data_IF_125171862930
#
_entry.id   IF_125171862930
#
_cell.length_a   1.000
_cell.length_b   1.000
_cell.length_c   1.000
_cell.angle_alpha   90.00
_cell.angle_beta   90.00
_cell.angle_gamma   90.00
#
_symmetry.space_group_name_H-M   'P 1'
#
loop_
_entity.id
_entity.type
_entity.pdbx_description
1 polymer ?
#
# COMPACT_ATOMS: atom_id res chain seq x y z
N UNK A 1 -39.72 62.26 -11.01
CA UNK A 1 -38.31 61.67 -10.52
C UNK A 1 -38.66 60.50 -10.12
N UNK A 2 -38.32 59.43 -11.60
CA UNK A 2 -37.88 58.16 -11.59
C UNK A 2 -36.58 57.25 -11.34
N UNK A 3 -36.62 56.89 -10.07
CA UNK A 3 -35.27 55.90 -9.48
C UNK A 3 -35.35 55.09 -10.71
N UNK A 4 -33.83 54.71 -11.05
CA UNK A 4 -33.54 53.19 -11.82
C UNK A 4 -32.45 52.57 -10.87
N UNK A 5 -32.92 51.46 -10.47
CA UNK A 5 -31.90 50.66 -9.55
C UNK A 5 -31.20 49.32 -10.33
N UNK A 6 -30.00 49.72 -10.12
CA UNK A 6 -29.10 48.83 -11.20
C UNK A 6 -29.32 47.28 -11.19
N UNK A 7 -29.14 46.21 -12.00
CA UNK A 7 -29.46 44.89 -12.14
C UNK A 7 -27.96 44.17 -12.06
N UNK A 8 -27.63 43.85 -10.66
CA UNK A 8 -26.34 42.93 -10.81
C UNK A 8 -26.64 41.90 -11.65
N UNK A 9 -25.77 41.35 -12.59
CA UNK A 9 -26.33 40.10 -13.16
C UNK A 9 -24.39 39.48 -12.71
N UNK A 10 -25.25 38.36 -11.39
CA UNK A 10 -23.71 37.96 -10.97
C UNK A 10 -23.79 36.54 -12.13
N UNK A 11 -22.28 36.57 -12.47
CA UNK A 11 -21.48 35.22 -13.33
C UNK A 11 -21.43 34.69 -12.31
N UNK A 12 -21.95 33.13 -12.44
CA UNK A 12 -21.85 32.15 -11.65
C UNK A 12 -20.94 31.22 -12.52
N UNK A 13 -19.34 31.39 -12.04
CA UNK A 13 -18.11 30.91 -12.99
C UNK A 13 -18.06 29.00 -12.43
N UNK A 14 -18.89 28.33 -13.39
CA UNK A 14 -18.63 26.72 -13.01
C UNK A 14 -17.03 26.70 -13.36
N UNK A 15 -16.69 26.39 -11.98
CA UNK A 15 -15.37 25.58 -11.90
C UNK A 15 -15.52 24.33 -12.40
N UNK A 16 -15.36 24.00 -14.05
CA UNK A 16 -15.20 22.43 -14.12
C UNK A 16 -13.91 22.02 -13.46
N UNK A 17 -13.76 20.85 -12.57
CA UNK A 17 -12.71 20.11 -12.40
C UNK A 17 -11.78 19.34 -13.61
N UNK A 18 -10.85 20.34 -13.46
CA UNK A 18 -9.57 19.61 -14.53
C UNK A 18 -9.42 18.56 -13.89
N UNK A 19 -9.39 17.43 -14.93
CA UNK A 19 -9.04 16.07 -14.84
C UNK A 19 -7.46 15.71 -15.20
N UNK A 20 -7.01 15.75 -14.32
CA UNK A 20 -5.57 16.01 -14.72
C UNK A 20 -5.24 14.17 -15.13
N UNK A 21 -5.14 14.33 -16.33
CA UNK A 21 -4.84 13.00 -17.23
C UNK A 21 -3.54 12.36 -16.79
N UNK A 22 -2.71 12.15 -15.92
CA UNK A 22 -1.64 11.58 -15.61
C UNK A 22 -1.34 10.65 -16.60
N UNK A 23 -0.18 11.01 -17.76
CA UNK A 23 0.06 10.55 -18.79
C UNK A 23 1.23 9.56 -18.12
N UNK A 24 1.11 7.93 -18.17
CA UNK A 24 1.74 7.22 -17.21
C UNK A 24 3.20 7.21 -18.45
N UNK A 25 4.18 7.09 -17.51
CA UNK A 25 5.51 7.14 -18.23
C UNK A 25 5.65 5.65 -19.18
N UNK A 26 6.18 5.72 -20.58
CA UNK A 26 6.21 4.94 -21.44
C UNK A 26 7.27 4.00 -21.18
N UNK A 27 7.22 2.61 -20.95
CA UNK A 27 8.14 1.87 -20.95
C UNK A 27 9.43 2.01 -22.26
N UNK A 28 10.69 2.15 -21.76
CA UNK A 28 11.57 2.32 -22.58
C UNK A 28 11.61 1.45 -24.04
N UNK A 29 11.61 1.36 -25.19
CA UNK A 29 11.71 0.64 -26.78
C UNK A 29 13.01 -0.44 -26.19
N UNK A 30 12.51 -1.59 -26.71
CA UNK A 30 13.01 -2.97 -26.17
C UNK A 30 13.73 -3.38 -25.13
N UNK A 31 12.97 -2.91 -24.01
CA UNK A 31 13.03 -3.23 -22.94
C UNK A 31 11.83 -4.66 -22.40
N UNK A 32 12.37 -5.68 -21.55
CA UNK A 32 11.20 -6.44 -21.76
C UNK A 32 10.94 -6.57 -19.90
N UNK A 33 9.31 -6.90 -20.22
CA UNK A 33 8.48 -7.16 -18.94
C UNK A 33 9.79 -8.28 -17.64
N UNK A 34 10.03 -7.69 -16.37
CA UNK A 34 10.94 -8.60 -15.85
C UNK A 34 9.65 -9.04 -14.81
N UNK A 35 9.17 -8.74 -14.36
CA UNK A 35 7.94 -8.88 -12.94
C UNK A 35 6.86 -7.77 -13.27
N UNK A 36 5.74 -8.18 -12.78
CA UNK A 36 4.46 -7.22 -12.37
C UNK A 36 4.20 -7.80 -11.17
N UNK A 37 3.22 -7.21 -10.35
CA UNK A 37 2.58 -6.99 -8.98
C UNK A 37 1.20 -6.44 -9.13
N UNK A 38 -0.12 -6.97 -8.82
CA UNK A 38 -1.10 -6.04 -8.42
C UNK A 38 -1.65 -6.44 -7.19
N UNK A 39 -1.79 -5.24 -6.70
CA UNK A 39 -3.16 -5.23 -5.45
C UNK A 39 -4.25 -4.27 -5.41
N UNK A 40 -5.17 -4.99 -4.52
CA UNK A 40 -6.59 -4.38 -5.33
C UNK A 40 -7.00 -3.62 -3.89
N UNK A 41 -7.90 -2.64 -3.83
CA UNK A 41 -8.34 -1.90 -3.33
C UNK A 41 -10.13 -1.53 -3.23
N UNK A 42 -10.72 -0.87 -2.51
CA UNK A 42 -12.01 -1.12 -2.66
C UNK A 42 -11.70 0.81 -3.30
N UNK A 43 -12.39 0.87 -4.28
CA UNK A 43 -12.57 2.08 -5.08
C UNK A 43 -13.35 3.20 -4.63
N UNK A 44 -14.67 2.84 -4.12
CA UNK A 44 -15.18 3.80 -2.80
C UNK A 44 -14.88 4.32 -1.92
N UNK A 45 -13.87 3.83 -1.31
CA UNK A 45 -12.53 4.51 -0.28
C UNK A 45 -11.76 5.74 -1.02
N UNK A 46 -12.44 6.94 -1.78
CA UNK A 46 -12.20 8.00 -2.55
C UNK A 46 -10.81 8.23 -1.65
N UNK A 47 -10.88 9.02 -0.40
CA UNK A 47 -9.45 9.27 0.46
C UNK A 47 -8.14 8.54 -0.33
N UNK A 48 -8.40 7.01 -0.07
CA UNK A 48 -7.44 5.81 -0.32
C UNK A 48 -7.10 5.94 -1.52
N UNK A 49 -8.21 5.68 -2.64
CA UNK A 49 -7.72 5.78 -3.92
C UNK A 49 -6.76 6.87 -4.45
N UNK A 50 -7.46 8.00 -4.00
CA UNK A 50 -6.27 9.34 -4.44
C UNK A 50 -5.46 9.50 -3.55
N UNK A 51 -5.33 8.97 -2.14
CA UNK A 51 -3.83 8.57 -1.99
C UNK A 51 -2.82 7.36 -2.84
N UNK A 52 -3.69 6.75 -3.19
CA UNK A 52 -2.79 5.33 -3.73
C UNK A 52 -2.33 5.94 -5.28
N UNK A 53 -3.11 6.65 -6.09
CA UNK A 53 -2.98 7.56 -7.42
C UNK A 53 -1.61 8.17 -7.51
N UNK A 54 -1.87 9.10 -6.16
CA UNK A 54 -0.45 10.42 -5.92
C UNK A 54 0.74 9.04 -5.59
N UNK A 55 1.13 8.66 -4.68
CA UNK A 55 1.98 7.46 -4.34
C UNK A 55 2.69 6.82 -5.72
N UNK A 56 1.64 6.03 -6.42
CA UNK A 56 1.91 5.69 -7.76
C UNK A 56 2.21 6.44 -9.14
N UNK A 57 1.68 7.72 -9.02
CA UNK A 57 1.75 8.73 -9.99
C UNK A 57 3.59 9.11 -9.62
N UNK A 58 3.95 9.22 -8.42
CA UNK A 58 5.50 9.93 -8.00
C UNK A 58 6.55 9.33 -8.30
N UNK A 59 6.32 7.51 -8.42
CA UNK A 59 7.08 6.52 -8.63
C UNK A 59 7.08 6.17 -9.67
N UNK A 60 5.92 6.49 -10.36
CA UNK A 60 5.94 6.18 -12.48
C UNK A 60 7.16 6.76 -13.20
N UNK A 61 7.82 5.83 -13.66
CA UNK A 61 8.75 6.08 -14.71
C UNK A 61 10.52 6.45 -13.64
N UNK A 62 10.49 6.09 -12.76
CA UNK A 62 11.65 6.26 -11.96
C UNK A 62 12.52 4.75 -12.87
N UNK A 63 13.67 5.28 -13.32
CA UNK A 63 14.90 4.34 -13.62
C UNK A 63 16.45 4.03 -12.67
N UNK A 64 16.14 3.26 -11.91
CA UNK A 64 17.28 2.71 -11.76
C UNK A 64 18.11 2.19 -12.02
N UNK A 65 19.22 2.99 -11.99
CA UNK A 65 20.63 2.51 -12.66
C UNK A 65 21.46 1.24 -12.06
N UNK A 66 22.42 0.91 -12.91
CA UNK A 66 22.97 -0.15 -12.50
C UNK A 66 23.67 -0.15 -11.06
N UNK A 67 23.76 -1.12 -9.91
CA UNK A 67 24.03 -0.90 -9.06
C UNK A 67 23.45 0.21 -8.30
N UNK A 68 22.52 0.68 -8.72
CA UNK A 68 21.86 2.05 -7.93
C UNK A 68 20.75 1.84 -7.09
N UNK A 69 20.73 2.76 -6.20
CA UNK A 69 19.70 2.27 -5.05
C UNK A 69 18.27 3.12 -5.21
N UNK A 70 17.11 2.85 -4.53
CA UNK A 70 15.82 3.76 -4.98
C UNK A 70 15.23 3.74 -3.64
N UNK A 71 14.92 4.97 -2.68
CA UNK A 71 13.90 5.05 -1.85
C UNK A 71 12.63 5.16 -2.22
N UNK A 72 12.13 5.21 -1.12
CA UNK A 72 10.09 5.21 -1.63
C UNK A 72 10.00 6.38 -1.04
N UNK A 73 10.54 6.65 0.30
CA UNK A 73 10.25 8.14 1.13
C UNK A 73 10.73 9.19 -0.15
N UNK A 74 12.38 9.25 -0.48
CA UNK A 74 12.86 10.12 -0.67
C UNK A 74 12.27 10.61 -2.31
N UNK A 75 11.36 9.46 -3.34
CA UNK A 75 10.39 9.82 -4.17
C UNK A 75 9.41 10.49 -3.88
N UNK A 76 8.12 9.76 -3.19
CA UNK A 76 6.95 10.34 -2.49
C UNK A 76 7.08 11.85 -1.56
N UNK A 77 8.36 11.40 -1.04
CA UNK A 77 8.13 12.59 -0.31
C UNK A 77 7.35 12.40 0.94
N UNK A 78 6.97 13.80 1.76
CA UNK A 78 6.19 13.65 2.98
C UNK A 78 4.90 14.50 2.49
N UNK A 79 3.95 12.45 3.17
CA UNK A 79 2.12 12.74 2.72
C UNK A 79 1.34 13.84 3.89
N UNK A 80 1.48 14.70 2.96
CA UNK A 80 0.64 15.95 3.97
C UNK A 80 -0.70 16.51 2.91
N UNK A 81 -1.42 17.24 3.75
CA UNK A 81 -2.52 17.62 3.09
C UNK A 81 -2.16 18.98 1.96
N UNK A 82 -0.96 19.35 1.99
CA UNK A 82 -0.30 20.42 1.33
C UNK A 82 -0.20 19.29 -0.41
N UNK A 83 0.30 18.28 0.18
CA UNK A 83 0.87 17.70 -1.08
C UNK A 83 -0.17 17.00 -1.60
N UNK A 84 -1.42 17.27 -1.27
CA UNK A 84 -2.75 16.49 -1.86
C UNK A 84 -3.32 14.87 -1.01
N UNK A 85 -2.11 14.71 -0.42
CA UNK A 85 -2.79 13.79 0.41
C UNK A 85 -4.47 13.71 1.11
N UNK A 86 -5.22 12.42 1.23
CA UNK A 86 -6.09 13.16 2.08
C UNK A 86 -6.70 11.74 3.66
N UNK A 87 -7.54 12.77 4.15
CA UNK A 87 -7.68 11.11 5.02
C UNK A 87 -8.54 9.82 4.57
N UNK A 88 -8.02 9.10 5.38
CA UNK A 88 -8.16 7.29 4.72
C UNK A 88 -7.52 6.22 5.83
N UNK A 89 -8.10 5.50 6.23
CA UNK A 89 -7.82 4.30 7.11
C UNK A 89 -6.14 4.00 7.04
N UNK A 90 -5.84 4.35 8.22
CA UNK A 90 -4.12 4.17 8.43
C UNK A 90 -4.49 3.03 9.82
N UNK A 91 -3.07 2.10 9.68
CA UNK A 91 -2.55 1.47 10.98
C UNK A 91 -1.73 2.08 12.03
N UNK A 92 -1.92 2.49 13.33
CA UNK A 92 -1.57 3.38 14.21
C UNK A 92 -1.37 2.40 15.52
N UNK A 93 -0.30 2.10 16.14
CA UNK A 93 0.06 1.95 17.35
C UNK A 93 -1.04 0.22 17.57
N UNK A 94 -1.18 -0.46 16.39
CA UNK A 94 -2.01 -1.69 16.16
C UNK A 94 -3.49 -1.68 16.48
N UNK A 95 -3.97 -0.11 16.11
CA UNK A 95 -5.32 0.16 15.51
C UNK A 95 -5.73 0.63 14.16
N UNK A 96 -7.04 0.67 13.82
CA UNK A 96 -7.27 1.36 12.73
C UNK A 96 -7.69 2.78 13.08
N UNK A 97 -7.36 3.78 12.55
CA UNK A 97 -7.64 5.07 12.76
C UNK A 97 -7.38 6.51 11.59
N UNK A 98 -8.45 6.80 11.12
CA UNK A 98 -8.26 7.75 10.29
C UNK A 98 -6.92 8.82 10.29
N UNK A 99 -5.97 9.07 9.45
CA UNK A 99 -5.05 9.45 9.10
C UNK A 99 -4.26 10.17 7.81
N UNK A 100 -3.70 11.03 7.70
CA UNK A 100 -3.45 11.31 6.22
C UNK A 100 -2.34 10.62 5.21
N UNK A 101 -2.53 10.36 4.42
CA UNK A 101 -1.75 8.89 3.47
C UNK A 101 -2.38 7.54 3.93
N UNK A 102 -3.42 7.02 4.04
CA UNK A 102 -4.35 5.97 4.17
C UNK A 102 -4.38 5.56 2.97
N UNK A 103 -3.72 4.38 2.43
CA UNK A 103 -3.33 3.43 1.37
C UNK A 103 -1.93 3.71 0.62
N UNK A 104 -1.12 4.57 1.00
CA UNK A 104 0.53 4.41 0.67
C UNK A 104 1.35 3.56 0.81
N UNK A 105 0.83 2.40 2.03
CA UNK A 105 1.59 1.54 2.26
C UNK A 105 0.95 0.35 1.41
N UNK A 106 -0.06 0.21 0.62
CA UNK A 106 -0.38 -0.40 -0.45
C UNK A 106 0.58 -0.20 -1.61
N UNK A 107 0.70 0.65 -2.08
CA UNK A 107 1.86 1.38 -2.94
C UNK A 107 3.29 0.80 -2.81
N UNK A 108 3.56 0.98 -1.55
CA UNK A 108 5.29 0.38 -1.08
C UNK A 108 4.90 -1.29 -0.92
N UNK A 109 4.41 -1.64 -0.30
CA UNK A 109 4.30 -3.37 -0.26
C UNK A 109 3.01 -3.94 -2.20
N UNK A 110 3.04 -2.92 -2.95
CA UNK A 110 2.89 -3.90 -4.40
C UNK A 110 3.92 -3.26 -4.67
N UNK A 111 4.86 -2.87 -4.47
CA UNK A 111 6.27 -1.78 -5.55
C UNK A 111 7.28 -3.43 -4.39
N UNK A 112 7.23 -3.62 -3.12
CA UNK A 112 8.35 -4.70 -2.28
C UNK A 112 7.87 -5.97 -3.40
N UNK A 113 6.85 -6.91 -3.86
CA UNK A 113 6.66 -7.62 -4.28
C UNK A 113 7.04 -7.74 -5.68
N UNK A 114 6.63 -6.42 -6.63
CA UNK A 114 7.22 -6.48 -7.91
C UNK A 114 8.70 -6.58 -7.87
N UNK A 115 9.49 -5.84 -6.92
CA UNK A 115 11.15 -5.61 -6.70
C UNK A 115 11.21 -6.92 -6.59
N UNK A 116 11.10 -7.65 -5.69
CA UNK A 116 11.59 -9.36 -5.36
C UNK A 116 11.42 -9.98 -6.52
N UNK A 117 10.26 -9.99 -7.57
CA UNK A 117 10.05 -10.30 -8.35
C UNK A 117 10.57 -10.45 -9.93
N UNK A 118 11.29 -9.29 -9.87
CA UNK A 118 12.30 -8.69 -10.62
C UNK A 118 13.44 -9.29 -10.71
N UNK A 119 14.05 -9.62 -9.57
CA UNK A 119 15.41 -9.61 -8.50
C UNK A 119 16.18 -8.87 -7.78
N UNK A 120 15.24 -7.67 -8.04
CA UNK A 120 16.02 -6.40 -7.25
C UNK A 120 16.33 -6.66 -5.81
N UNK A 121 17.61 -6.66 -4.86
CA UNK A 121 17.76 -6.13 -3.53
C UNK A 121 16.90 -5.75 -2.68
N UNK A 122 15.92 -5.74 -1.87
CA UNK A 122 15.54 -4.94 -0.46
C UNK A 122 16.84 -5.22 0.37
N UNK A 123 16.74 -3.22 0.63
CA UNK A 123 17.65 -2.84 1.20
C UNK A 123 17.04 -2.30 2.82
N UNK A 124 16.18 -1.98 2.83
CA UNK A 124 15.23 -1.61 3.83
C UNK A 124 14.00 -1.84 3.68
N UNK A 125 13.15 -2.43 4.60
CA UNK A 125 11.79 -2.81 4.41
C UNK A 125 11.16 -2.82 5.89
N UNK A 126 10.23 -2.53 6.74
CA UNK A 126 9.37 -2.57 7.67
C UNK A 126 7.78 -3.12 7.75
N UNK A 127 7.64 -4.38 8.64
CA UNK A 127 6.63 -4.86 8.88
C UNK A 127 5.56 -4.06 9.18
N UNK A 128 4.04 -4.37 8.97
CA UNK A 128 2.80 -3.67 9.63
C UNK A 128 2.72 -4.48 11.21
N UNK A 129 2.39 -3.74 11.81
CA UNK A 129 2.09 -4.59 12.84
C UNK A 129 0.85 -5.33 13.34
N UNK A 130 0.05 -5.26 12.28
CA UNK A 130 -1.57 -5.72 12.06
C UNK A 130 -1.03 -6.39 10.30
N UNK A 131 -2.27 -7.38 10.41
CA UNK A 131 -2.12 -8.32 9.70
C UNK A 131 -2.64 -7.54 8.41
N UNK A 132 -2.44 -6.84 6.85
CA UNK A 132 -3.14 -6.71 6.17
C UNK A 132 -3.59 -7.27 5.19
N UNK A 133 -4.86 -6.82 4.06
CA UNK A 133 -5.41 -8.20 3.47
C UNK A 133 -5.28 -8.09 2.09
N UNK A 134 -4.52 -7.39 1.25
CA UNK A 134 -4.33 -6.93 0.31
C UNK A 134 -2.95 -7.93 -0.09
N UNK A 135 -2.49 -8.15 0.45
CA UNK A 135 -1.76 -9.26 0.45
C UNK A 135 -1.09 -10.36 1.28
N UNK A 136 -0.85 -11.81 1.25
CA UNK A 136 -0.50 -12.86 2.29
C UNK A 136 0.48 -12.16 3.05
N UNK A 137 0.30 -12.71 4.47
CA UNK A 137 1.71 -12.53 5.47
C UNK A 137 3.00 -12.39 5.18
N UNK A 138 3.64 -11.64 6.03
CA UNK A 138 5.08 -11.60 5.35
C UNK A 138 5.43 -11.20 4.02
N UNK A 139 4.73 -10.11 3.56
CA UNK A 139 4.78 -10.25 1.80
C UNK A 139 4.48 -8.52 1.93
N UNK A 140 4.08 -7.56 3.07
CA UNK A 140 3.61 -6.42 3.69
C UNK A 140 4.91 -5.48 3.17
N UNK A 141 5.23 -4.60 2.80
CA UNK A 141 6.36 -3.49 3.27
C UNK A 141 5.43 -1.96 3.70
N UNK A 142 5.57 -1.36 5.15
CA UNK A 142 4.71 -0.71 5.38
C UNK A 142 6.15 0.56 5.37
N UNK A 143 5.57 1.81 5.47
CA UNK A 143 6.36 2.90 4.81
C UNK A 143 5.94 3.96 6.22
N UNK A 144 6.63 5.23 7.03
CA UNK A 144 6.20 6.15 7.77
C UNK A 144 7.34 7.36 7.23
N UNK A 145 7.53 7.85 8.07
CA UNK A 145 8.20 9.17 8.36
C UNK A 145 9.80 8.83 8.58
N UNK A 146 9.93 7.61 9.26
CA UNK A 146 11.12 6.96 10.51
C UNK A 146 11.33 5.66 9.31
N UNK A 147 10.32 4.77 8.57
CA UNK A 147 10.42 3.43 8.47
C UNK A 147 10.25 3.78 6.00
N UNK A 148 11.13 3.15 5.81
CA UNK A 148 11.39 3.07 4.39
C UNK A 148 11.30 2.02 3.84
N UNK A 149 10.94 1.41 2.20
CA UNK A 149 11.30 1.12 1.26
C UNK A 149 12.39 1.44 0.34
N UNK A 150 13.36 0.11 0.67
CA UNK A 150 14.77 0.85 -0.28
C UNK A 150 15.09 -0.57 -1.26
N UNK A 151 15.44 -0.22 -1.91
CA UNK A 151 15.46 -0.96 -3.33
C UNK A 151 17.32 -0.88 -3.47
N UNK A 152 18.03 -1.87 -3.90
CA UNK A 152 18.54 -1.81 -4.88
C UNK A 152 18.93 -2.22 -6.31
N UNK A 153 19.40 -2.29 -7.49
CA UNK A 153 19.51 -2.98 -8.79
C UNK A 153 20.66 -3.94 -8.65
N UNK A 154 20.76 -5.03 -8.26
CA UNK A 154 22.31 -5.57 -8.45
C UNK A 154 22.78 -6.33 -9.75
N UNK A 155 21.56 -5.66 -11.24
CA UNK A 155 21.89 -6.00 -12.15
C UNK A 155 23.28 -5.09 -13.06
N UNK A 156 24.17 -5.23 -13.99
CA UNK A 156 24.70 -4.71 -14.58
C UNK A 156 23.69 -3.63 -15.75
N UNK A 157 22.36 -4.10 -15.65
CA UNK A 157 21.68 -3.25 -16.88
C UNK A 157 20.64 -2.32 -15.86
N UNK A 158 20.20 -1.19 -16.29
CA UNK A 158 19.15 0.03 -15.54
C UNK A 158 17.80 -0.93 -15.96
N UNK A 159 17.05 -0.52 -14.92
CA UNK A 159 15.68 -1.18 -14.54
C UNK A 159 14.66 0.04 -14.84
N UNK A 160 13.67 0.06 -14.87
CA UNK A 160 12.79 0.66 -15.21
C UNK A 160 11.09 0.62 -14.30
N UNK A 161 10.73 1.16 -13.87
CA UNK A 161 9.79 0.88 -12.84
C UNK A 161 8.25 1.64 -13.38
N UNK A 162 7.37 1.05 -14.01
CA UNK A 162 6.11 1.45 -14.52
C UNK A 162 5.01 1.51 -13.26
N UNK A 163 4.25 2.03 -12.62
CA UNK A 163 3.04 2.13 -11.77
C UNK A 163 1.81 2.62 -12.64
N UNK A 164 0.79 1.92 -12.94
CA UNK A 164 -0.60 2.02 -13.15
C UNK A 164 -1.61 2.01 -12.07
N UNK A 165 -2.29 3.00 -11.49
CA UNK A 165 -3.86 2.66 -11.12
C UNK A 165 -5.19 2.46 -12.04
N UNK A 166 -5.93 1.71 -11.89
CA UNK A 166 -6.95 1.51 -12.32
C UNK A 166 -8.14 1.31 -11.12
N UNK A 167 -9.27 1.24 -11.66
CA UNK A 167 -10.39 0.76 -10.78
C UNK A 167 -10.46 -0.28 -9.94
N UNK A 168 -10.44 0.05 -8.59
CA UNK A 168 -9.98 -0.96 -7.33
C UNK A 168 -8.34 -1.61 -7.53
N UNK A 169 -7.49 -1.33 -8.54
CA UNK A 169 -6.19 -1.63 -8.67
C UNK A 169 -5.00 -0.57 -8.45
N UNK A 170 -3.61 -1.11 -7.96
CA UNK A 170 -2.75 -0.84 -8.17
C UNK A 170 -1.87 -1.42 -8.64
N UNK A 171 -0.94 -1.63 -9.91
CA UNK A 171 -0.26 -2.13 -10.44
C UNK A 171 1.26 -1.63 -10.59
N UNK A 172 2.41 -2.68 -10.12
CA UNK A 172 3.77 -2.13 -10.53
C UNK A 172 4.94 -3.01 -11.33
N UNK A 173 5.23 -2.60 -12.23
CA UNK A 173 5.95 -3.65 -13.41
C UNK A 173 7.50 -2.59 -13.30
N UNK A 174 8.20 -3.59 -13.46
CA UNK A 174 9.91 -3.83 -14.07
C UNK A 174 9.99 -4.41 -15.34
N UNK A 175 10.85 -3.32 -15.68
CA UNK A 175 11.36 -3.37 -17.21
C UNK A 175 12.42 -3.32 -17.73
N UNK A 176 13.44 -4.38 -18.11
CA UNK A 176 14.76 -4.56 -18.16
C UNK A 176 15.36 -5.80 -19.29
N UNK A 177 16.37 -5.75 -19.20
CA UNK A 177 16.88 -6.67 -19.63
C UNK A 177 16.58 -7.92 -18.96
N UNK A 178 16.22 -9.23 -19.40
CA UNK A 178 15.76 -10.45 -18.65
C UNK A 178 16.93 -11.58 -19.14
N UNK A 179 17.37 -11.83 -17.98
CA UNK A 179 18.61 -12.32 -17.77
C UNK A 179 18.46 -14.45 -17.54
N UNK A 180 17.27 -14.47 -17.97
CA UNK A 180 16.43 -15.83 -17.99
C UNK A 180 16.38 -16.24 -16.46
N UNK A 181 16.32 -15.74 -15.49
CA UNK A 181 16.23 -15.79 -14.26
C UNK A 181 14.45 -15.54 -13.82
N UNK A 182 13.88 -16.39 -13.13
CA UNK A 182 12.14 -16.21 -12.74
C UNK A 182 12.34 -16.23 -10.92
N UNK A 183 11.32 -15.17 -10.79
CA UNK A 183 11.36 -15.46 -9.07
C UNK A 183 9.88 -15.44 -8.71
N UNK A 184 10.12 -16.12 -7.21
CA UNK A 184 8.41 -16.53 -6.81
C UNK A 184 8.62 -16.12 -5.76
N UNK A 185 7.60 -15.52 -5.35
CA UNK A 185 7.50 -15.42 -3.11
C UNK A 185 6.28 -16.29 -2.77
N UNK A 186 6.68 -17.48 -1.78
CA UNK A 186 5.75 -17.84 -1.06
C UNK A 186 5.90 -17.52 0.35
N UNK A 187 4.79 -17.33 0.84
CA UNK A 187 4.28 -17.02 2.57
C UNK A 187 3.55 -18.46 3.31
N UNK A 188 3.91 -18.62 4.58
CA UNK A 188 3.60 -19.80 5.28
C UNK A 188 2.72 -19.27 6.56
N UNK A 189 1.73 -19.24 6.89
CA UNK A 189 1.51 -19.02 8.08
C UNK A 189 1.85 -20.15 9.55
N UNK A 190 2.57 -19.85 10.28
CA UNK A 190 3.41 -20.73 11.03
C UNK A 190 2.66 -21.12 12.42
N UNK A 191 1.71 -19.55 12.79
CA UNK A 191 0.89 -20.08 13.91
C UNK A 191 0.07 -18.95 14.03
N UNK A 192 -1.37 -19.51 14.58
CA UNK A 192 -2.30 -18.28 14.96
C UNK A 192 -2.25 -17.62 16.31
N UNK A 193 -2.47 -16.57 16.36
CA UNK A 193 -2.63 -16.03 17.85
C UNK A 193 -4.07 -15.52 17.71
N UNK A 194 -4.76 -16.18 18.61
CA UNK A 194 -6.06 -15.80 19.36
C UNK A 194 -6.48 -14.21 19.94
N UNK A 195 -7.66 -13.71 19.18
CA UNK A 195 -6.91 -12.32 20.19
C UNK A 195 -7.85 -12.41 21.81
N UNK A 196 -7.25 -11.93 22.00
CA UNK A 196 -7.89 -11.72 23.90
C UNK A 196 -9.38 -11.55 23.57
N UNK A 197 -10.24 -11.68 24.66
CA UNK A 197 -11.65 -11.56 25.18
C UNK A 197 -11.90 -10.24 24.88
N UNK A 198 -12.70 -10.01 24.37
CA UNK A 198 -13.49 -8.77 23.80
C UNK A 198 -13.74 -7.69 25.11
N UNK A 199 -13.69 -6.59 24.73
CA UNK A 199 -13.81 -5.40 26.22
C UNK A 199 -15.31 -5.11 25.73
N UNK A 200 -15.93 -5.17 26.75
CA UNK A 200 -17.36 -4.71 26.92
C UNK A 200 -17.56 -3.08 27.39
N UNK A 201 -18.39 -2.44 26.30
CA UNK A 201 -18.17 -0.71 26.81
C UNK A 201 -19.60 -0.98 26.82
N UNK A 202 -20.53 0.18 27.81
CA UNK A 202 -21.65 0.44 27.83
C UNK A 202 -22.49 0.96 26.30
N UNK A 203 -23.46 0.09 26.17
CA UNK A 203 -24.44 0.84 25.49
C UNK A 203 -25.80 0.90 25.21
N UNK A 204 -26.47 1.23 24.73
CA UNK A 204 -28.37 0.82 24.45
C UNK A 204 -28.88 -0.31 23.76
N UNK A 205 -27.81 -1.41 23.49
CA UNK A 205 -27.98 -2.68 22.48
C UNK A 205 -26.79 -2.70 22.69
N UNK A 206 -27.37 -4.78 22.84
CA UNK A 206 -25.47 -5.40 22.13
C UNK A 206 -25.56 -5.60 20.66
N UNK A 207 -24.10 -4.64 20.43
CA UNK A 207 -23.30 -4.88 19.19
C UNK A 207 -22.46 -4.73 19.29
N UNK A 208 -21.68 -5.27 18.07
CA UNK A 208 -20.42 -5.52 18.04
C UNK A 208 -19.58 -4.33 17.37
N UNK A 209 -18.99 -3.55 18.31
CA UNK A 209 -18.03 -2.39 17.77
C UNK A 209 -17.04 -2.76 16.87
N UNK A 210 -16.39 -3.67 17.18
CA UNK A 210 -15.21 -4.07 16.79
C UNK A 210 -15.04 -5.70 16.72
N UNK A 211 -14.94 -6.38 15.46
CA UNK A 211 -14.93 -7.61 15.14
C UNK A 211 -13.76 -7.87 15.78
N UNK A 212 -12.96 -9.38 16.63
CA UNK A 212 -12.05 -9.92 16.63
C UNK A 212 -11.59 -10.63 15.82
N UNK A 213 -10.15 -10.41 15.72
CA UNK A 213 -9.08 -11.10 14.45
C UNK A 213 -8.28 -11.68 14.71
N UNK A 214 -7.79 -12.78 14.34
CA UNK A 214 -6.18 -13.45 14.94
C UNK A 214 -4.98 -12.80 14.84
N UNK A 215 -4.38 -12.83 15.18
CA UNK A 215 -2.82 -12.08 14.79
C UNK A 215 -2.37 -13.83 14.25
N UNK A 216 -1.29 -13.75 13.65
CA UNK A 216 -0.33 -14.72 12.58
C UNK A 216 0.95 -14.17 13.02
N UNK A 217 1.69 -15.53 13.31
CA UNK A 217 3.26 -15.74 13.11
C UNK A 217 3.43 -16.41 11.61
N UNK A 218 4.17 -15.68 10.76
CA UNK A 218 4.22 -16.13 9.45
C UNK A 218 5.73 -16.12 8.28
N UNK A 219 5.88 -16.79 7.70
CA UNK A 219 7.27 -16.83 7.46
C UNK A 219 7.09 -16.85 5.50
N UNK A 220 8.12 -16.03 4.95
CA UNK A 220 8.23 -15.77 3.60
C UNK A 220 9.57 -16.51 2.87
N UNK A 221 9.64 -16.69 1.91
CA UNK A 221 10.63 -17.30 0.90
C UNK A 221 10.56 -16.65 -0.60
N UNK A 222 11.94 -16.59 -0.76
CA UNK A 222 11.92 -16.06 -2.05
C UNK A 222 12.51 -17.83 -3.13
N UNK A 223 12.36 -17.62 -3.81
CA UNK A 223 12.81 -18.91 -4.62
C UNK A 223 13.13 -18.56 -6.42
N UNK A 224 13.91 -18.69 -7.01
CA UNK A 224 14.65 -18.59 -7.89
C UNK A 224 14.48 -19.58 -8.90
N UNK A 225 14.38 -19.62 -10.21
CA UNK A 225 14.00 -20.55 -11.20
C UNK A 225 15.00 -20.17 -12.17
N UNK A 226 15.43 -21.10 -12.93
CA UNK A 226 16.09 -20.91 -14.03
C UNK A 226 15.31 -21.93 -15.35
N UNK A 227 14.69 -21.52 -16.17
CA UNK A 227 13.32 -22.43 -17.10
C UNK A 227 12.39 -23.03 -15.40
N UNK A 228 12.28 -24.23 -15.54
CA UNK A 228 11.41 -24.59 -14.00
C UNK A 228 12.48 -25.63 -13.61
N UNK A 229 13.45 -25.23 -13.42
CA UNK A 229 14.59 -25.68 -12.22
C UNK A 229 14.51 -24.89 -11.32
N UNK A 230 13.93 -24.84 -10.02
CA UNK A 230 14.68 -24.29 -8.81
C UNK A 230 16.14 -24.63 -8.41
N UNK A 231 16.57 -22.97 -8.74
CA UNK A 231 17.86 -23.04 -8.25
C UNK A 231 18.38 -22.45 -6.73
N UNK A 232 17.33 -21.73 -6.35
CA UNK A 232 17.72 -21.55 -4.80
C UNK A 232 16.59 -20.79 -4.58
N UNK A 233 15.92 -21.13 -2.88
CA UNK A 233 14.96 -20.86 -1.91
C UNK A 233 15.96 -20.24 -0.96
N UNK A 234 15.88 -19.18 -0.43
CA UNK A 234 15.98 -18.35 0.89
C UNK A 234 14.72 -18.15 1.60
N UNK A 235 15.34 -17.95 2.89
CA UNK A 235 14.18 -17.60 4.09
C UNK A 235 14.50 -15.79 3.85
N UNK A 236 13.25 -15.03 3.40
CA UNK A 236 13.34 -13.71 2.94
C UNK A 236 12.99 -13.21 4.79
N UNK A 237 12.08 -13.85 5.01
CA UNK A 237 11.64 -12.59 6.72
C UNK A 237 10.80 -13.66 7.48
N UNK A 238 11.06 -13.16 8.80
CA UNK A 238 9.46 -13.91 9.50
C UNK A 238 9.04 -12.95 10.20
N UNK A 239 7.39 -12.44 10.50
CA UNK A 239 6.85 -11.76 11.21
C UNK A 239 5.84 -12.22 11.91
N UNK A 240 5.40 -11.39 13.17
CA UNK A 240 3.75 -11.38 14.17
C UNK A 240 3.42 -10.58 14.11
N UNK A 241 2.18 -10.30 13.29
CA UNK A 241 1.13 -9.75 13.21
C UNK A 241 0.39 -9.92 14.65
N UNK A 242 -0.38 -8.87 15.31
CA UNK A 242 -1.15 -8.82 16.55
C UNK A 242 -2.32 -8.88 15.96
N UNK A 243 -2.79 -9.86 17.43
CA UNK A 243 -4.45 -10.08 17.12
C UNK A 243 -5.24 -8.86 17.31
N UNK A 244 -6.23 -8.68 16.62
CA UNK A 244 -7.00 -7.47 17.49
C UNK A 244 -8.26 -8.31 18.30
N UNK A 245 -8.20 -7.38 19.31
CA UNK A 245 -9.33 -7.07 20.36
C UNK A 245 -10.50 -6.71 20.14
N UNK A 246 -11.12 -7.97 20.63
CA UNK A 246 -13.11 -7.41 19.80
C UNK A 246 -13.52 -6.38 20.81
N UNK A 247 -14.22 -5.55 20.40
CA UNK A 247 -15.31 -4.32 20.98
C UNK A 247 -16.63 -4.62 20.84
N UNK A 248 -17.43 -4.68 22.44
CA UNK A 248 -18.82 -5.45 22.04
C UNK A 248 -19.36 -4.15 23.27
N UNK A 249 -20.45 -3.22 22.61
CA UNK A 249 -21.39 -2.71 23.23
C UNK A 249 -22.57 -3.58 23.83
N UNK A 250 -22.28 -3.64 25.17
CA UNK A 250 -23.66 -4.08 26.15
C UNK A 250 -24.69 -2.99 27.24
N UNK A 251 -25.95 -3.61 27.02
CA UNK A 251 -26.77 -2.51 28.11
C UNK A 251 -26.73 -3.11 29.56
N UNK A 252 -25.68 -2.47 30.34
CA UNK A 252 -25.21 -3.11 31.59
C UNK A 252 -26.62 -2.85 32.30
N UNK A 253 -27.80 -3.75 32.94
CA UNK A 253 -28.37 -3.49 33.40
C UNK A 253 -28.17 -2.75 34.81
N UNK A 254 -28.50 -1.55 35.00
CA UNK A 254 -28.47 -0.72 36.37
C UNK A 254 -28.85 -2.14 37.65
N UNK A 255 -28.20 -2.07 39.22
CA UNK A 255 -28.43 -2.82 39.78
C UNK A 255 -29.62 -2.28 40.51
N UNK A 256 -30.22 -1.74 40.53
CA UNK A 256 -31.38 -1.23 41.00
C UNK A 256 -32.74 -1.19 40.14
N UNK A 257 -33.02 -2.63 40.63
CA UNK A 257 -34.86 -2.86 40.64
C UNK A 257 -35.05 -3.92 41.22
#
# INVERSE_FOLDING_TARGET
MQVFAPLFLGAVFFFSPMRVSVAHAQTPKGWELLSSYTTYFNAEDRGRSENISIAASLIDGVTIQPYGEFSFNQTVGRRTQEAGFQQAKIILNGEYVLGVGGGVCQVSTTLYNAALKSGLTITEFHPHSLRVSYVPPSRDAMVSTQSDLRLENPHAHPVFLQAKVFNGGVRISFYGKNEGDRYEITSKIIEELPPPPPIVKEGDREEILRSPKNGVKSEAYLERYRGEKLVSRKRLRGDEYRPVQGILAKKIANPTE
#
